data_IF_124759022882
#
_entry.id   IF_124759022882
#
_cell.length_a   1.000
_cell.length_b   1.000
_cell.length_c   1.000
_cell.angle_alpha   90.00
_cell.angle_beta   90.00
_cell.angle_gamma   90.00
#
_symmetry.space_group_name_H-M   'P 1'
#
loop_
_entity.id
_entity.type
_entity.pdbx_description
1 polymer ?
#
# COMPACT_ATOMS: atom_id res chain seq x y z
N UNK A 1 -0.97 18.95 7.06
CA UNK A 1 -1.81 18.67 8.55
C UNK A 1 -1.02 17.56 9.21
N UNK A 2 -0.42 17.05 10.17
CA UNK A 2 0.79 16.16 10.25
C UNK A 2 -0.12 14.66 10.78
N UNK A 3 -1.34 14.52 10.75
CA UNK A 3 -2.05 13.31 10.37
C UNK A 3 -2.03 12.89 9.03
N UNK A 4 -2.20 14.09 7.94
CA UNK A 4 -2.50 13.71 6.82
C UNK A 4 -1.32 13.27 6.23
N UNK A 5 0.06 13.83 6.51
CA UNK A 5 1.41 12.82 6.01
C UNK A 5 1.38 11.80 6.54
N UNK A 6 0.62 11.35 7.81
CA UNK A 6 0.69 9.79 8.37
C UNK A 6 -0.28 9.17 7.32
N UNK A 7 -1.10 9.46 6.96
CA UNK A 7 -1.96 8.69 6.05
C UNK A 7 -1.04 8.68 4.38
N UNK A 8 -0.27 9.34 4.31
CA UNK A 8 0.44 9.53 3.13
C UNK A 8 1.84 8.21 3.41
N UNK A 9 1.95 8.12 4.16
CA UNK A 9 3.11 7.22 4.89
C UNK A 9 2.38 5.75 4.64
N UNK A 10 1.03 5.43 5.52
CA UNK A 10 0.75 4.84 5.46
C UNK A 10 -0.23 3.90 3.85
N UNK A 11 -0.86 5.09 3.02
CA UNK A 11 -1.00 4.55 1.60
C UNK A 11 0.35 4.08 1.07
N UNK A 12 1.41 4.96 1.04
CA UNK A 12 2.32 4.62 0.00
C UNK A 12 3.06 3.00 0.91
N UNK A 13 2.98 2.90 1.92
CA UNK A 13 3.50 1.17 2.65
C UNK A 13 2.89 0.20 2.15
N UNK A 14 1.36 0.92 1.82
CA UNK A 14 0.30 -0.28 1.35
C UNK A 14 0.66 -0.68 0.39
N UNK A 15 0.99 0.35 -0.78
CA UNK A 15 1.01 0.41 -2.02
C UNK A 15 2.14 -1.06 -2.02
N UNK A 16 3.44 -0.70 -1.78
CA UNK A 16 4.46 -1.68 -2.15
C UNK A 16 4.47 -2.60 -1.07
N UNK A 17 3.18 -3.17 -0.55
CA UNK A 17 3.06 -4.21 0.18
C UNK A 17 2.38 -4.84 -0.79
N UNK A 18 1.05 -4.30 -1.46
CA UNK A 18 0.14 -4.96 -2.07
C UNK A 18 0.55 -5.43 -3.31
N UNK A 19 2.01 -4.34 -4.23
CA UNK A 19 2.49 -5.00 -5.17
C UNK A 19 3.31 -6.19 -5.37
N UNK A 20 4.34 -6.49 -3.78
CA UNK A 20 4.36 -7.14 -3.97
C UNK A 20 3.96 -8.96 -4.00
N UNK A 21 2.89 -8.47 -3.23
CA UNK A 21 1.68 -10.00 -2.71
C UNK A 21 1.04 -10.50 -4.40
N UNK A 22 0.87 -9.29 -5.15
CA UNK A 22 0.46 -9.55 -6.98
C UNK A 22 1.71 -9.95 -7.29
N UNK A 23 2.90 -9.62 -6.89
CA UNK A 23 3.77 -10.42 -7.79
C UNK A 23 3.97 -11.78 -7.37
N UNK A 24 3.69 -12.34 -5.91
CA UNK A 24 4.20 -13.23 -5.75
C UNK A 24 2.49 -14.29 -6.17
N UNK A 25 1.46 -13.97 -5.96
CA UNK A 25 0.53 -14.10 -6.49
C UNK A 25 0.76 -15.02 -8.30
N UNK A 26 1.51 -14.00 -9.01
CA UNK A 26 1.90 -14.25 -10.48
C UNK A 26 2.82 -15.07 -10.55
N UNK A 27 3.66 -14.79 -9.67
CA UNK A 27 4.95 -16.41 -9.47
C UNK A 27 4.53 -17.62 -9.23
N UNK A 28 3.30 -17.43 -8.05
CA UNK A 28 3.54 -18.42 -7.40
C UNK A 28 2.43 -19.34 -8.33
N UNK A 29 1.08 -18.98 -9.25
CA UNK A 29 0.49 -19.15 -10.14
C UNK A 29 1.01 -19.92 -11.70
N UNK A 30 1.96 -19.22 -11.74
CA UNK A 30 2.84 -19.64 -13.55
C UNK A 30 3.76 -20.96 -13.13
N UNK A 31 4.02 -21.29 -11.64
CA UNK A 31 4.65 -22.50 -11.50
C UNK A 31 3.91 -23.89 -11.64
N UNK A 32 4.65 -25.23 -11.89
CA UNK A 32 3.47 -25.76 -11.79
C UNK A 32 2.85 -26.75 -10.62
N UNK A 33 1.84 -27.23 -10.87
CA UNK A 33 0.92 -28.11 -10.11
C UNK A 33 1.81 -28.94 -9.22
N UNK A 34 2.15 -28.93 -7.86
CA UNK A 34 2.95 -29.37 -7.34
C UNK A 34 4.27 -29.24 -6.95
N UNK A 35 4.64 -27.88 -7.44
CA UNK A 35 6.47 -27.58 -7.51
C UNK A 35 5.96 -27.17 -6.05
N UNK A 36 7.42 -27.93 -5.25
CA UNK A 36 7.68 -27.29 -3.86
C UNK A 36 7.66 -26.02 -3.66
N UNK A 37 8.49 -24.85 -4.54
CA UNK A 37 8.66 -23.30 -4.97
C UNK A 37 7.26 -22.79 -4.33
N UNK A 38 6.13 -23.60 -5.17
CA UNK A 38 4.64 -22.45 -4.96
C UNK A 38 4.49 -22.72 -3.45
N UNK A 39 5.15 -23.65 -2.34
CA UNK A 39 4.84 -22.92 -1.38
C UNK A 39 5.87 -22.26 -0.34
N UNK A 40 7.02 -22.41 -1.16
CA UNK A 40 7.70 -21.11 -1.03
C UNK A 40 7.30 -19.59 -0.89
N UNK A 41 6.72 -19.88 -2.07
CA UNK A 41 6.30 -18.10 -2.05
C UNK A 41 4.76 -18.32 -1.84
N UNK A 42 3.81 -19.34 -1.00
CA UNK A 42 3.11 -18.94 -0.63
C UNK A 42 3.43 -18.26 0.84
N UNK A 43 4.25 -18.93 1.15
CA UNK A 43 4.82 -18.97 3.10
C UNK A 43 5.35 -17.34 2.97
N UNK A 44 5.58 -16.72 2.16
CA UNK A 44 6.79 -15.73 1.69
C UNK A 44 5.25 -14.90 1.76
N UNK A 45 4.63 -14.68 1.10
CA UNK A 45 3.29 -14.43 0.86
C UNK A 45 2.34 -14.15 2.45
N UNK A 46 2.61 -14.79 2.73
CA UNK A 46 1.85 -14.93 4.16
C UNK A 46 2.10 -14.39 5.15
N UNK A 47 4.25 -14.01 5.08
CA UNK A 47 4.62 -13.05 5.73
C UNK A 47 4.52 -11.46 5.44
N UNK A 48 4.54 -11.44 4.17
CA UNK A 48 4.28 -10.10 3.82
C UNK A 48 2.58 -9.76 3.91
N UNK A 49 1.63 -10.64 4.39
CA UNK A 49 0.58 -10.62 4.72
C UNK A 49 0.38 -9.87 5.90
N UNK A 50 0.97 -10.82 6.56
CA UNK A 50 1.27 -10.70 8.00
C UNK A 50 0.92 -8.96 8.10
N UNK A 51 2.56 -8.31 8.26
CA UNK A 51 2.68 -7.09 7.45
C UNK A 51 1.62 -5.90 7.54
N UNK A 52 0.91 -6.05 6.41
CA UNK A 52 -0.45 -5.72 6.15
C UNK A 52 -1.61 -5.78 6.99
N UNK A 53 -1.81 -6.75 7.65
CA UNK A 53 -2.36 -6.92 8.56
C UNK A 53 -2.31 -6.15 10.20
N UNK A 54 -1.15 -5.66 10.43
CA UNK A 54 -1.07 -4.69 11.29
C UNK A 54 -1.27 -3.20 10.91
N UNK A 55 -1.88 -3.01 9.10
CA UNK A 55 -1.88 -1.57 9.02
C UNK A 55 -3.03 -1.60 9.21
N UNK A 56 -4.22 -2.37 8.32
CA UNK A 56 -5.01 -2.46 7.94
C UNK A 56 -6.24 -3.41 8.76
N UNK A 57 -7.14 -3.52 8.59
CA UNK A 57 -8.63 -4.82 8.93
C UNK A 57 -8.76 -5.54 7.46
N UNK A 58 -8.42 -6.81 7.55
CA UNK A 58 -8.63 -7.56 6.38
C UNK A 58 -9.59 -8.63 6.88
N UNK A 59 -9.99 -8.98 7.52
CA UNK A 59 -10.98 -9.66 7.48
C UNK A 59 -12.52 -9.31 7.17
N UNK A 60 -12.50 -10.53 6.05
CA UNK A 60 -13.84 -10.10 5.14
C UNK A 60 -15.36 -10.88 5.52
N UNK A 61 -16.28 -10.04 5.34
CA UNK A 61 -17.23 -10.48 5.57
C UNK A 61 -18.87 -9.47 6.09
N UNK A 62 -18.29 -8.28 6.00
CA UNK A 62 -19.37 -7.21 6.50
C UNK A 62 -19.69 -6.91 8.04
N UNK A 63 -18.84 -8.43 9.17
CA UNK A 63 -19.31 -8.42 10.03
C UNK A 63 -18.46 -7.23 11.28
N UNK A 64 -18.79 -6.25 11.80
CA UNK A 64 -18.09 -5.61 12.55
C UNK A 64 -17.48 -6.40 13.58
N UNK A 65 -16.10 -6.71 13.20
CA UNK A 65 -15.20 -7.65 13.70
C UNK A 65 -14.51 -6.63 15.65
N UNK A 66 -15.09 -5.90 15.10
CA UNK A 66 -14.32 -4.70 16.23
C UNK A 66 -12.63 -4.77 15.88
N UNK A 67 -11.98 -5.32 14.88
CA UNK A 67 -10.49 -4.97 14.30
C UNK A 67 -10.46 -3.70 14.42
N UNK A 68 -9.56 -3.06 15.05
CA UNK A 68 -9.01 -1.49 14.72
C UNK A 68 -7.27 -1.92 14.93
N UNK A 69 -7.15 -1.29 13.65
CA UNK A 69 -5.13 -1.24 13.33
C UNK A 69 -5.25 -0.17 13.05
N UNK A 70 -3.59 0.33 12.64
CA UNK A 70 -2.91 1.44 12.26
C UNK A 70 -4.27 2.79 12.08
N UNK A 71 -4.47 2.28 10.84
CA UNK A 71 -5.40 3.25 9.45
C UNK A 71 -6.60 3.68 10.28
N UNK A 72 -7.18 2.92 11.14
CA UNK A 72 -8.52 2.84 11.77
C UNK A 72 -8.16 4.00 12.95
N UNK A 73 -7.06 3.89 13.45
CA UNK A 73 -6.51 4.77 14.57
C UNK A 73 -5.97 6.19 14.34
N UNK A 74 -5.88 6.49 13.02
CA UNK A 74 -4.79 7.30 12.54
C UNK A 74 -6.31 8.06 11.77
N UNK A 75 -7.58 7.70 11.05
CA UNK A 75 -8.88 7.84 11.28
C UNK A 75 -9.34 8.35 12.30
N UNK A 76 -9.63 7.91 13.50
CA UNK A 76 -9.97 8.25 14.50
C UNK A 76 -9.71 9.73 15.31
N UNK A 77 -8.33 9.78 14.88
CA UNK A 77 -7.56 10.86 15.29
C UNK A 77 -7.84 12.17 14.36
N UNK A 78 -7.62 11.67 13.08
CA UNK A 78 -8.06 12.73 12.20
C UNK A 78 -9.62 13.24 12.78
N UNK A 79 -10.70 12.42 12.76
CA UNK A 79 -12.14 12.77 13.45
C UNK A 79 -11.82 14.03 14.47
N UNK A 80 -11.48 13.23 15.59
CA UNK A 80 -11.09 14.15 16.61
C UNK A 80 -10.50 15.23 16.29
N UNK A 81 -9.26 15.58 15.26
CA UNK A 81 -8.94 16.73 15.20
C UNK A 81 -9.66 17.50 14.40
N UNK A 82 -10.55 17.05 13.55
CA UNK A 82 -11.23 18.44 12.52
C UNK A 82 -12.63 18.35 13.38
N UNK A 83 -13.32 17.56 14.37
CA UNK A 83 -14.13 18.17 15.36
C UNK A 83 -13.70 19.20 16.55
N UNK A 84 -12.93 19.66 16.75
CA UNK A 84 -11.76 20.66 17.61
C UNK A 84 -12.11 22.06 16.85
N UNK A 85 -12.83 23.30 16.79
CA UNK A 85 -12.31 24.44 16.42
C UNK A 85 -10.98 25.21 17.18
N UNK A 86 -10.14 24.38 17.18
CA UNK A 86 -9.03 24.80 17.72
C UNK A 86 -8.03 24.25 17.99
N UNK A 87 -6.76 24.48 17.82
CA UNK A 87 -5.25 24.10 17.66
C UNK A 87 -5.63 22.30 18.45
N UNK A 88 -4.41 21.40 17.53
CA UNK A 88 -4.77 20.02 18.46
C UNK A 88 -4.51 20.30 19.74
N UNK A 89 -5.24 19.55 20.69
CA UNK A 89 -4.63 19.24 21.91
C UNK A 89 -3.46 18.40 22.46
N UNK A 90 -2.70 18.70 23.00
CA UNK A 90 -1.54 18.08 23.54
C UNK A 90 -1.29 16.85 23.35
N UNK A 91 -2.46 15.88 23.68
CA UNK A 91 -2.73 14.45 23.64
C UNK A 91 -2.89 13.79 22.38
N UNK A 92 -3.03 14.62 21.30
CA UNK A 92 -3.50 14.06 20.03
C UNK A 92 -2.17 14.33 18.93
N UNK A 93 -1.18 15.42 19.42
CA UNK A 93 -0.08 15.63 19.01
C UNK A 93 0.73 14.36 19.39
N UNK A 94 1.12 14.09 20.40
CA UNK A 94 1.22 12.52 21.29
C UNK A 94 0.96 11.59 20.56
N UNK A 95 -0.39 11.36 20.50
CA UNK A 95 -0.92 10.08 19.50
C UNK A 95 -0.63 10.25 18.49
N UNK A 96 -0.25 11.24 17.32
CA UNK A 96 0.21 11.36 16.19
C UNK A 96 1.52 11.00 16.20
N UNK A 97 2.58 11.48 17.25
CA UNK A 97 3.71 10.59 16.95
C UNK A 97 3.48 9.41 17.22
N UNK A 98 3.09 8.56 18.01
CA UNK A 98 2.86 7.02 19.08
C UNK A 98 2.77 6.33 16.94
N UNK A 99 1.52 6.65 16.64
CA UNK A 99 0.96 6.46 15.13
C UNK A 99 1.80 6.29 14.14
N UNK A 100 2.56 7.31 14.23
CA UNK A 100 4.06 6.99 13.22
C UNK A 100 5.33 6.03 13.76
N UNK A 101 5.30 6.60 15.27
CA UNK A 101 6.60 5.37 15.47
C UNK A 101 6.02 4.27 14.90
N UNK A 102 5.02 3.20 15.40
CA UNK A 102 4.23 2.43 15.04
C UNK A 102 4.00 2.01 13.86
N UNK A 103 3.90 3.10 13.05
CA UNK A 103 4.20 2.49 11.11
C UNK A 103 5.44 2.57 11.18
N UNK A 104 6.50 3.22 11.14
CA UNK A 104 8.37 3.03 11.12
C UNK A 104 8.27 1.62 11.33
N UNK A 105 8.14 1.22 12.40
CA UNK A 105 8.56 -0.13 13.02
C UNK A 105 7.74 -0.70 12.15
N UNK A 106 6.57 -0.92 11.62
CA UNK A 106 5.70 -2.01 10.37
C UNK A 106 6.55 -1.97 9.50
N UNK A 107 6.91 -0.45 8.69
CA UNK A 107 7.46 -0.54 7.81
C UNK A 107 8.72 -1.15 7.74
N UNK A 108 9.93 -1.17 8.80
CA UNK A 108 11.34 -1.92 9.48
C UNK A 108 11.04 -2.89 9.45
N UNK A 109 9.62 -3.87 9.98
CA UNK A 109 9.48 -5.02 9.34
C UNK A 109 9.26 -5.38 7.98
N UNK A 110 9.11 -4.58 7.39
CA UNK A 110 8.82 -5.00 5.71
C UNK A 110 9.99 -5.20 5.03
N UNK A 111 10.70 -3.99 5.62
CA UNK A 111 11.88 -4.04 4.76
C UNK A 111 13.29 -4.92 5.34
N UNK A 112 13.03 -5.19 6.17
CA UNK A 112 13.40 -6.50 6.81
C UNK A 112 13.08 -8.18 6.39
N UNK A 113 11.92 -7.79 5.81
CA UNK A 113 10.87 -9.31 4.57
C UNK A 113 12.13 -9.28 3.58
N UNK A 114 11.75 -7.93 3.00
CA UNK A 114 12.71 -7.86 1.60
C UNK A 114 13.97 -8.09 1.72
N UNK A 115 14.81 -7.55 2.86
CA UNK A 115 16.49 -7.74 3.02
C UNK A 115 16.83 -9.26 3.40
N UNK A 116 16.11 -10.02 3.84
CA UNK A 116 16.60 -11.04 4.51
C UNK A 116 15.86 -12.35 3.57
N UNK A 117 14.61 -12.55 3.19
CA UNK A 117 13.61 -13.70 2.96
C UNK A 117 13.74 -13.13 1.35
N UNK A 118 13.50 -12.25 0.89
CA UNK A 118 13.14 -12.24 -0.61
C UNK A 118 14.42 -12.74 -0.94
N UNK A 119 15.46 -12.37 -1.22
CA UNK A 119 17.09 -12.96 -1.79
C UNK A 119 17.06 -14.59 -1.74
N UNK A 120 16.95 -15.07 -1.03
CA UNK A 120 16.59 -16.63 -0.32
C UNK A 120 15.72 -17.20 -1.74
N UNK A 121 14.37 -16.40 -0.93
CA UNK A 121 13.20 -16.89 -2.45
C UNK A 121 13.64 -16.85 -4.02
N UNK A 122 14.14 -15.16 -4.36
CA UNK A 122 14.80 -14.84 -5.65
C UNK A 122 15.97 -16.10 -5.81
N UNK A 123 16.74 -16.53 -5.20
CA UNK A 123 17.26 -17.88 -5.61
C UNK A 123 17.00 -19.57 -6.04
N UNK A 124 16.14 -19.57 -5.18
CA UNK A 124 14.73 -20.75 -5.51
C UNK A 124 14.57 -20.87 -7.26
N UNK A 125 14.16 -18.96 -6.73
CA UNK A 125 13.45 -18.78 -8.39
C UNK A 125 13.96 -18.83 -9.61
N UNK A 126 15.47 -18.50 -9.53
CA UNK A 126 16.70 -18.73 -10.53
C UNK A 126 17.21 -19.95 -10.60
N UNK A 127 17.01 -20.76 -9.94
CA UNK A 127 17.33 -21.95 -9.91
C UNK A 127 16.48 -23.13 -10.77
N UNK A 128 14.85 -22.28 -10.97
CA UNK A 128 14.03 -23.47 -11.78
C UNK A 128 13.89 -22.43 -13.06
N UNK A 129 14.90 -21.77 -13.19
CA UNK A 129 14.65 -21.14 -14.80
C UNK A 129 13.70 -19.65 -14.39
N UNK A 130 13.13 -19.47 -13.33
CA UNK A 130 11.90 -18.13 -13.23
C UNK A 130 12.85 -17.06 -12.76
N UNK A 131 12.13 -16.25 -13.47
CA UNK A 131 12.14 -14.83 -13.46
C UNK A 131 12.77 -13.92 -11.82
N UNK A 132 13.35 -13.18 -11.09
CA UNK A 132 13.43 -13.00 -9.67
C UNK A 132 12.46 -11.89 -9.36
N UNK A 133 11.86 -11.31 -8.29
CA UNK A 133 11.04 -10.44 -7.78
C UNK A 133 11.93 -9.52 -7.47
N UNK A 134 11.81 -8.50 -8.53
CA UNK A 134 12.08 -6.82 -7.74
C UNK A 134 11.76 -6.62 -6.24
N UNK A 135 12.26 -5.87 -5.57
CA UNK A 135 12.08 -5.14 -4.52
C UNK A 135 11.19 -4.04 -4.55
N UNK A 136 9.85 -3.85 -4.27
CA UNK A 136 9.26 -2.68 -4.07
C UNK A 136 10.33 -1.43 -3.73
N UNK A 137 10.08 -0.33 -4.82
CA UNK A 137 10.66 0.85 -4.19
C UNK A 137 10.29 1.30 -3.13
N UNK A 138 11.28 1.94 -2.33
CA UNK A 138 11.13 2.52 -0.54
C UNK A 138 10.52 3.69 -1.55
N UNK A 139 9.11 3.95 -0.57
CA UNK A 139 8.50 4.95 -1.08
C UNK A 139 9.13 6.38 -0.35
N UNK A 140 9.44 7.55 -1.32
CA UNK A 140 9.82 8.99 -0.86
C UNK A 140 8.68 9.28 -0.16
N UNK A 141 9.14 9.15 1.22
CA UNK A 141 8.18 10.17 2.19
C UNK A 141 7.46 11.35 1.50
N UNK A 142 6.10 11.15 2.11
CA UNK A 142 5.68 12.23 1.32
C UNK A 142 5.92 13.67 1.99
N UNK A 143 6.91 14.31 1.61
CA UNK A 143 7.23 15.69 2.14
C UNK A 143 6.99 16.65 1.72
N UNK A 144 6.49 16.57 0.62
CA UNK A 144 5.62 17.68 -0.84
C UNK A 144 4.69 17.15 -1.37
N UNK A 145 3.37 18.22 -1.10
CA UNK A 145 2.13 18.24 -2.09
C UNK A 145 3.27 18.58 -3.42
N UNK A 146 3.30 16.91 -4.51
CA UNK A 146 3.17 17.59 -5.87
C UNK A 146 1.11 16.80 -6.28
N UNK A 147 0.71 18.00 -6.43
CA UNK A 147 -0.13 16.99 -7.01
C UNK A 147 -0.16 16.99 -8.27
N UNK A 148 -0.18 15.79 -8.66
CA UNK A 148 0.08 15.16 -9.77
C UNK A 148 0.10 13.65 -10.23
N UNK A 149 -1.20 13.50 -9.68
CA UNK A 149 -2.22 12.21 -10.46
C UNK A 149 -2.40 12.68 -11.72
N UNK A 150 -1.28 12.38 -12.66
CA UNK A 150 -1.38 12.09 -13.50
C UNK A 150 -1.51 10.92 -14.32
N UNK A 151 -3.02 10.41 -14.69
CA UNK A 151 -3.72 9.32 -15.91
C UNK A 151 -4.53 9.48 -15.58
N UNK A 152 -5.36 10.33 -17.26
CA UNK A 152 -7.17 10.38 -17.34
C UNK A 152 -7.36 11.43 -18.39
N UNK A 153 -6.49 10.88 -19.78
CA UNK A 153 -6.62 11.98 -21.04
C UNK A 153 -8.27 12.27 -20.57
N UNK A 154 -8.75 14.19 -20.55
CA UNK A 154 -9.66 14.48 -21.69
C UNK A 154 -9.09 15.42 -22.68
N UNK A 155 -10.15 15.43 -22.89
CA UNK A 155 -9.42 16.29 -24.37
C UNK A 155 -9.30 17.76 -24.52
N UNK A 156 -8.27 18.34 -25.17
CA UNK A 156 -8.16 20.01 -25.56
C UNK A 156 -9.20 20.29 -26.16
N UNK A 157 -10.22 21.35 -25.75
CA UNK A 157 -11.34 21.93 -26.22
C UNK A 157 -10.91 23.62 -27.25
N UNK A 158 -9.55 23.26 -27.76
CA UNK A 158 -9.30 24.08 -29.18
C UNK A 158 -9.41 23.33 -30.14
N UNK A 159 -9.89 22.01 -30.36
CA UNK A 159 -10.22 21.34 -31.71
C UNK A 159 -11.58 21.76 -32.23
N UNK A 160 -11.25 22.59 -33.16
CA UNK A 160 -12.85 22.69 -33.68
C UNK A 160 -13.19 21.27 -34.68
N UNK A 161 -14.79 21.31 -34.43
CA UNK A 161 -15.14 19.84 -34.95
C UNK A 161 -14.83 19.84 -36.51
N UNK A 162 -14.76 18.67 -36.97
CA UNK A 162 -14.81 18.60 -38.60
C UNK A 162 -16.06 18.84 -39.38
N UNK A 163 -15.53 19.78 -40.49
CA UNK A 163 -16.87 19.89 -41.16
C UNK A 163 -18.57 19.65 -41.56
N UNK A 164 -18.41 18.06 -40.97
CA UNK A 164 -19.65 17.20 -41.62
C UNK A 164 -20.34 16.88 -39.71
N UNK A 165 -20.52 17.52 -39.25
CA UNK A 165 -21.42 17.21 -37.91
C UNK A 165 -22.52 18.38 -38.07
N UNK A 166 -23.68 17.36 -38.41
CA UNK A 166 -25.28 17.87 -38.04
C UNK A 166 -25.55 17.19 -37.67
N UNK A 167 -26.85 18.28 -36.40
CA UNK A 167 -27.41 17.68 -35.55
C UNK A 167 -28.78 17.73 -35.95
N UNK A 168 -29.75 16.71 -36.02
CA UNK A 168 -31.17 17.18 -36.48
C UNK A 168 -31.95 17.05 -35.25
N UNK A 169 -32.57 17.56 -35.19
CA UNK A 169 -33.75 18.38 -34.04
C UNK A 169 -35.13 17.13 -33.94
#
# INVERSE_FOLDING_TARGET
MRVVVLFGDESALMERIIGLRQALAQTGGALPEGDPLRKQVSEFDGKVDGVRKKIVATTEGGAITGEERLREHTDQLYGAILSYEGKPAAYQIVYIDTLKRELDDVTKEFDQLLAHDLPGLNDSLKSKGQQPLSPPPAATKVGAIDATHGSGGVADPSASPPADFHISW
#
